data_IF_282590659783
#
_entry.id   IF_282590659783
#
_cell.length_a   1.000
_cell.length_b   1.000
_cell.length_c   1.000
_cell.angle_alpha   90.00
_cell.angle_beta   90.00
_cell.angle_gamma   90.00
#
_symmetry.space_group_name_H-M   'P 1'
#
loop_
_entity.id
_entity.type
_entity.pdbx_description
1 polymer ?
#
# COMPACT_ATOMS: atom_id res chain seq x y z
N UNK A 1 -0.20 -3.93 -14.54
CA UNK A 1 -0.78 -4.99 -12.84
C UNK A 1 -0.91 -3.44 -12.04
N UNK A 2 -2.19 -4.00 -11.62
CA UNK A 2 -2.45 -2.82 -10.07
C UNK A 2 -2.23 -4.21 -8.85
N UNK A 3 -1.46 -3.59 -8.11
CA UNK A 3 -1.04 -4.24 -6.66
C UNK A 3 -2.42 -3.93 -5.78
N UNK A 4 -2.87 -5.02 -5.72
CA UNK A 4 -4.32 -5.66 -4.83
C UNK A 4 -3.98 -5.34 -3.34
N UNK A 5 -3.38 -4.11 -3.12
CA UNK A 5 -3.31 -4.43 -1.27
C UNK A 5 -4.18 -4.91 -0.85
N UNK A 6 -4.17 -5.93 -0.02
CA UNK A 6 -5.31 -6.69 0.96
C UNK A 6 -5.79 -5.74 2.13
N UNK A 7 -6.80 -4.79 1.92
CA UNK A 7 -7.72 -4.15 3.00
C UNK A 7 -8.12 -4.75 4.08
N UNK A 8 -7.62 -5.14 5.34
CA UNK A 8 -8.35 -5.70 6.34
C UNK A 8 -9.25 -5.32 7.45
N UNK A 9 -10.33 -4.53 6.81
CA UNK A 9 -11.45 -3.90 7.61
C UNK A 9 -10.43 -2.47 8.91
N UNK A 10 -9.35 -2.27 9.21
CA UNK A 10 -8.50 -1.49 9.96
C UNK A 10 -7.59 -1.16 8.43
N UNK A 11 -7.26 0.23 8.66
CA UNK A 11 -6.30 1.03 7.27
C UNK A 11 -5.28 0.55 7.43
N UNK A 12 -4.35 -0.42 7.99
CA UNK A 12 -3.31 -0.61 8.16
C UNK A 12 -2.68 -1.89 7.05
N UNK A 13 -1.95 -1.25 6.66
CA UNK A 13 -1.53 -2.46 5.66
C UNK A 13 -0.04 -2.72 5.75
N UNK A 14 0.36 -4.11 6.07
CA UNK A 14 1.94 -4.65 6.38
C UNK A 14 2.54 -4.07 5.24
N UNK A 15 3.91 -3.90 5.07
CA UNK A 15 4.53 -2.97 4.33
C UNK A 15 6.33 -4.25 4.22
N UNK A 16 6.65 -4.27 6.09
CA UNK A 16 7.50 -5.00 6.06
C UNK A 16 7.03 -6.36 7.17
N UNK A 17 8.40 -7.05 7.28
CA UNK A 17 7.87 -8.37 8.61
C UNK A 17 9.19 -9.81 8.73
N UNK A 18 9.76 -9.59 9.41
CA UNK A 18 10.50 -10.64 9.69
C UNK A 18 10.37 -11.23 11.11
N UNK A 19 9.89 -12.99 10.54
CA UNK A 19 9.60 -13.73 11.65
C UNK A 19 10.81 -14.85 11.70
N UNK A 20 11.27 -14.67 12.76
CA UNK A 20 12.36 -16.08 12.61
C UNK A 20 11.34 -17.16 14.29
N UNK A 21 10.96 -18.13 13.53
CA UNK A 21 9.80 -19.01 14.48
C UNK A 21 10.56 -19.47 15.30
N UNK A 22 11.64 -19.97 15.49
CA UNK A 22 12.60 -20.73 16.81
C UNK A 22 13.17 -19.83 17.68
N UNK A 23 13.35 -18.46 16.93
CA UNK A 23 14.20 -17.26 17.85
C UNK A 23 15.82 -17.45 17.94
N UNK A 24 15.66 -17.40 16.26
CA UNK A 24 17.15 -17.80 15.84
C UNK A 24 18.18 -19.03 16.44
N UNK A 25 17.55 -19.80 17.01
CA UNK A 25 17.95 -20.94 17.38
C UNK A 25 18.40 -21.96 16.58
N UNK A 26 18.38 -22.05 15.58
CA UNK A 26 18.92 -23.54 14.36
C UNK A 26 19.17 -22.85 13.05
N UNK A 27 19.70 -23.48 12.16
CA UNK A 27 20.56 -23.41 10.86
C UNK A 27 19.95 -21.98 10.17
N UNK A 28 18.45 -22.06 9.73
CA UNK A 28 17.54 -21.21 8.50
C UNK A 28 17.34 -20.38 9.23
N UNK A 29 18.34 -19.37 10.02
CA UNK A 29 17.91 -18.11 10.33
C UNK A 29 17.27 -17.31 8.87
N UNK A 30 15.99 -16.68 8.96
CA UNK A 30 15.27 -15.91 8.42
C UNK A 30 15.36 -14.07 8.56
N UNK A 31 16.67 -14.24 8.03
CA UNK A 31 17.79 -12.79 7.62
C UNK A 31 17.22 -12.93 5.91
N UNK A 32 16.77 -11.10 5.76
CA UNK A 32 16.84 -10.45 4.55
C UNK A 32 18.31 -10.51 3.94
N UNK A 33 19.03 -11.42 4.03
CA UNK A 33 19.80 -12.16 2.70
C UNK A 33 19.65 -12.62 1.65
N UNK A 34 19.24 -11.98 0.77
CA UNK A 34 18.61 -13.14 -0.49
C UNK A 34 20.16 -12.75 -1.32
N UNK A 35 20.81 -13.64 -1.26
CA UNK A 35 21.89 -13.66 -2.09
C UNK A 35 23.21 -13.23 -1.51
N UNK A 36 24.21 -14.49 -1.32
CA UNK A 36 25.88 -14.25 -1.14
C UNK A 36 26.51 -13.14 -1.47
N UNK A 37 27.28 -12.79 -0.50
CA UNK A 37 28.41 -11.23 -0.32
C UNK A 37 27.71 -10.15 -0.31
N UNK A 38 26.87 -9.98 1.17
CA UNK A 38 27.10 -8.94 1.96
C UNK A 38 26.35 -7.95 1.14
N UNK A 39 25.80 -8.01 0.73
CA UNK A 39 24.69 -6.74 -0.16
C UNK A 39 23.57 -6.85 -0.67
N UNK A 40 22.19 -7.61 0.30
CA UNK A 40 21.04 -7.92 0.33
C UNK A 40 20.42 -7.23 -0.70
N UNK A 41 19.68 -7.73 -1.85
CA UNK A 41 19.18 -7.16 -2.48
C UNK A 41 18.02 -6.02 -2.22
N UNK A 42 17.21 -6.40 -0.63
CA UNK A 42 16.14 -5.45 -0.17
C UNK A 42 16.93 -4.40 0.50
N UNK A 43 18.27 -3.86 0.39
CA UNK A 43 19.05 -2.82 1.14
C UNK A 43 18.92 -1.83 0.11
N UNK A 44 18.75 -1.98 -1.37
CA UNK A 44 18.63 -1.38 -2.59
C UNK A 44 17.57 -1.35 -3.26
N UNK A 45 16.71 -2.26 -2.93
CA UNK A 45 15.52 -1.95 -4.05
C UNK A 45 14.04 -1.92 -3.04
N UNK A 46 14.46 -2.25 -1.50
CA UNK A 46 13.52 -2.54 -0.49
C UNK A 46 11.85 -3.46 -0.87
N UNK A 47 12.64 -4.44 -1.31
CA UNK A 47 11.76 -5.39 -1.58
C UNK A 47 12.72 -6.91 -1.32
N UNK A 48 11.37 -7.88 -0.75
CA UNK A 48 11.66 -9.57 -0.36
C UNK A 48 10.36 -9.67 -0.27
N UNK A 49 10.24 -10.98 -0.91
CA UNK A 49 9.30 -11.83 -1.13
C UNK A 49 7.82 -10.87 -1.34
N UNK A 50 7.77 -9.84 -2.27
CA UNK A 50 6.88 -9.07 -2.12
C UNK A 50 5.55 -9.10 -2.46
N UNK A 51 5.95 -10.05 -2.95
CA UNK A 51 4.19 -10.94 -3.63
C UNK A 51 3.39 -11.72 -2.33
N UNK A 52 4.47 -12.60 -1.45
CA UNK A 52 4.27 -13.20 -0.40
C UNK A 52 4.24 -12.61 0.89
N UNK A 53 3.02 -11.86 1.49
CA UNK A 53 2.95 -11.12 2.89
C UNK A 53 2.75 -12.31 4.23
N UNK A 54 2.72 -13.52 3.54
CA UNK A 54 3.26 -14.81 5.15
C UNK A 54 4.40 -14.90 4.98
N UNK A 55 5.15 -14.86 3.92
CA UNK A 55 6.75 -15.37 4.43
C UNK A 55 7.51 -14.32 5.54
N UNK A 56 8.56 -15.42 6.21
CA UNK A 56 8.88 -15.09 7.46
C UNK A 56 9.81 -13.81 7.23
N UNK A 57 10.53 -13.55 6.03
CA UNK A 57 11.03 -12.27 5.57
C UNK A 57 9.91 -12.22 4.61
N UNK A 58 9.74 -10.52 4.50
CA UNK A 58 8.32 -10.15 3.56
C UNK A 58 9.03 -8.36 4.02
N UNK A 59 8.81 -7.76 2.38
CA UNK A 59 9.11 -6.28 2.20
C UNK A 59 8.60 -6.08 1.21
N UNK A 60 7.49 -5.14 0.88
CA UNK A 60 6.78 -4.35 -0.50
C UNK A 60 7.11 -2.65 -0.45
N UNK A 61 7.80 -2.04 0.12
CA UNK A 61 8.15 -0.62 0.22
C UNK A 61 8.40 -0.07 -1.00
N UNK A 62 9.64 -0.64 -1.79
CA UNK A 62 9.55 -0.19 -3.43
C UNK A 62 8.65 -0.23 -3.83
N UNK A 63 7.40 -1.30 -3.81
CA UNK A 63 6.50 -1.14 -4.92
C UNK A 63 5.19 -0.49 -4.70
N UNK A 64 5.80 0.53 -2.85
CA UNK A 64 4.22 1.37 -2.73
C UNK A 64 4.78 2.58 -3.84
N UNK A 65 3.30 3.40 -3.99
CA UNK A 65 3.15 4.92 -4.68
C UNK A 65 2.95 5.38 -3.08
N UNK A 66 3.98 6.54 -3.12
CA UNK A 66 4.36 7.35 -1.60
C UNK A 66 2.89 8.18 -1.81
N UNK A 67 2.36 8.61 -2.66
CA UNK A 67 1.03 9.91 -2.85
C UNK A 67 -0.17 8.92 -2.04
N UNK A 68 -0.03 7.81 -2.16
CA UNK A 68 -1.55 7.19 -2.01
C UNK A 68 -1.29 6.66 -0.56
N UNK A 69 -0.42 6.76 0.45
CA UNK A 69 -0.42 6.95 2.05
C UNK A 69 0.09 8.59 2.85
N UNK A 70 -0.47 9.29 2.24
CA UNK A 70 0.30 10.52 2.64
C UNK A 70 -0.96 11.13 3.01
N UNK A 71 -1.17 11.88 4.32
CA UNK A 71 -2.40 12.26 4.67
C UNK A 71 -2.18 13.81 5.65
N UNK A 72 -2.52 14.89 5.42
CA UNK A 72 -2.36 16.20 5.95
C UNK A 72 -0.48 16.25 5.45
N UNK A 73 -0.05 15.85 4.54
CA UNK A 73 1.20 15.80 4.38
C UNK A 73 2.28 15.30 5.43
N UNK A 74 1.72 14.02 5.93
CA UNK A 74 2.21 13.13 6.70
C UNK A 74 1.89 11.78 6.48
N UNK A 75 3.24 10.74 6.88
CA UNK A 75 2.88 9.26 6.63
C UNK A 75 2.59 8.80 7.86
N UNK A 76 2.03 8.17 8.31
CA UNK A 76 1.42 7.44 9.49
C UNK A 76 2.28 6.10 10.01
N UNK A 77 2.82 5.30 10.22
CA UNK A 77 3.20 4.34 10.36
C UNK A 77 3.21 3.69 12.06
N UNK A 78 3.33 2.20 11.76
CA UNK A 78 2.92 1.79 13.31
C UNK A 78 4.48 0.24 12.34
N UNK A 79 4.98 0.08 14.09
CA UNK A 79 6.18 -0.86 14.49
C UNK A 79 5.53 -2.01 15.63
N UNK A 80 5.68 -3.07 15.07
CA UNK A 80 5.29 -4.53 16.07
C UNK A 80 6.74 -4.87 16.33
N UNK A 81 7.18 -5.56 17.50
CA UNK A 81 8.35 -6.22 18.01
C UNK A 81 7.53 -7.52 19.17
N UNK A 82 8.06 -8.52 18.45
CA UNK A 82 7.88 -9.58 19.65
C UNK A 82 9.11 -10.69 19.70
N UNK A 83 8.82 -11.73 20.80
CA UNK A 83 9.87 -12.70 21.15
C UNK A 83 11.23 -12.31 21.59
N UNK A 84 12.18 -13.22 21.95
CA UNK A 84 13.00 -13.37 22.75
C UNK A 84 13.45 -12.04 24.18
N UNK A 85 13.85 -11.32 24.22
CA UNK A 85 13.58 -10.49 25.13
C UNK A 85 12.48 -9.25 24.74
N UNK A 86 12.80 -8.70 23.88
CA UNK A 86 11.09 -7.89 23.30
C UNK A 86 10.01 -8.41 23.92
N UNK A 87 9.58 -9.65 24.16
CA UNK A 87 8.22 -9.81 24.43
C UNK A 87 7.89 -9.68 25.77
N UNK A 88 8.97 -9.51 26.54
CA UNK A 88 8.71 -9.49 27.94
C UNK A 88 8.55 -7.36 28.48
N UNK A 89 8.34 -6.74 26.80
CA UNK A 89 8.09 -5.54 27.25
C UNK A 89 6.53 -5.10 27.69
N UNK A 90 6.32 -4.17 28.17
CA UNK A 90 4.87 -4.37 28.67
C UNK A 90 4.35 -3.30 27.43
N UNK A 91 4.91 -2.39 26.48
CA UNK A 91 4.46 -2.08 25.22
C UNK A 91 5.03 -2.83 24.60
N UNK A 92 4.87 -3.41 23.38
CA UNK A 92 5.60 -3.50 22.09
C UNK A 92 5.12 -3.63 20.93
N UNK A 93 4.93 -1.84 20.47
CA UNK A 93 4.58 -1.48 19.36
C UNK A 93 4.49 0.27 19.74
N UNK A 94 5.23 0.73 18.28
CA UNK A 94 5.19 2.25 18.60
C UNK A 94 4.37 2.51 17.13
N UNK A 95 3.67 3.93 17.29
CA UNK A 95 2.94 4.61 16.09
C UNK A 95 3.44 5.67 16.06
N UNK A 96 3.46 6.37 14.68
CA UNK A 96 3.90 7.71 14.46
C UNK A 96 3.57 8.12 13.36
N UNK A 97 3.80 9.06 12.97
CA UNK A 97 3.83 9.98 12.00
C UNK A 97 5.17 10.64 11.80
N UNK A 98 5.53 10.84 10.50
CA UNK A 98 6.69 11.67 9.60
C UNK A 98 6.45 11.78 8.38
N UNK A 99 6.96 13.14 7.94
CA UNK A 99 7.09 13.95 6.72
C UNK A 99 8.30 13.27 5.29
N UNK A 100 9.49 12.70 6.19
CA UNK A 100 10.65 11.98 5.11
C UNK A 100 9.75 10.84 5.14
N UNK A 101 9.71 9.91 3.64
CA UNK A 101 9.35 8.57 3.13
C UNK A 101 10.40 7.77 3.81
N UNK A 102 10.21 6.61 3.92
CA UNK A 102 10.90 5.39 5.08
C UNK A 102 12.92 4.96 4.20
N UNK A 103 12.81 5.41 3.03
CA UNK A 103 13.70 5.38 2.12
C UNK A 103 14.98 6.70 1.88
N UNK A 104 14.83 7.53 2.62
CA UNK A 104 15.34 8.68 2.81
C UNK A 104 16.05 8.79 3.68
N UNK A 105 17.36 9.07 3.75
CA UNK A 105 18.98 9.32 4.67
C UNK A 105 18.29 9.98 5.77
N UNK A 106 17.57 10.89 6.10
CA UNK A 106 17.09 11.20 7.11
C UNK A 106 15.76 11.51 7.93
N UNK A 107 15.22 11.37 8.75
CA UNK A 107 14.16 11.60 9.74
C UNK A 107 13.59 13.48 9.30
N UNK A 108 12.75 13.33 8.89
CA UNK A 108 11.59 14.67 8.98
C UNK A 108 10.15 14.57 9.58
N UNK A 109 9.85 16.13 10.19
CA UNK A 109 8.84 15.98 10.73
C UNK A 109 7.75 14.64 11.49
N UNK A 110 9.30 13.84 12.62
CA UNK A 110 8.80 12.95 13.68
C UNK A 110 7.72 13.68 14.22
N UNK A 111 6.62 12.69 14.63
CA UNK A 111 5.59 13.01 15.88
C UNK A 111 4.98 11.59 16.07
N UNK A 112 5.25 11.18 17.67
CA UNK A 112 4.76 9.69 17.90
C UNK A 112 3.69 10.00 17.76
N UNK A 113 2.55 9.04 18.05
CA UNK A 113 1.27 8.80 18.50
C UNK A 113 1.37 7.85 19.68
N UNK A 114 0.60 8.66 20.67
CA UNK A 114 0.56 7.52 22.04
C UNK A 114 1.81 8.00 22.70
N UNK A 115 1.87 6.97 23.65
CA UNK A 115 3.21 6.95 24.69
C UNK A 115 3.77 6.10 24.59
N UNK A 116 4.52 5.53 23.40
CA UNK A 116 5.52 4.04 23.79
C UNK A 116 6.47 3.97 24.65
N UNK A 117 7.10 4.74 25.90
CA UNK A 117 8.43 4.64 26.35
C UNK A 117 9.73 4.57 25.47
N UNK A 118 9.52 4.92 24.64
CA UNK A 118 10.84 4.48 23.58
C UNK A 118 11.38 5.96 22.58
N UNK A 119 10.88 6.87 22.89
CA UNK A 119 11.14 8.33 22.41
C UNK A 119 11.79 9.38 23.56
N UNK A 120 13.46 9.13 23.49
CA UNK A 120 14.06 9.05 24.38
C UNK A 120 15.46 9.89 23.99
N UNK A 121 16.26 10.86 24.28
CA UNK A 121 17.97 11.25 24.08
C UNK A 121 18.46 10.42 23.81
N UNK A 122 18.58 8.61 24.54
CA UNK A 122 19.50 7.57 24.05
C UNK A 122 20.04 7.24 22.47
N UNK A 123 21.09 6.80 22.10
CA UNK A 123 21.24 6.09 20.97
C UNK A 123 20.61 4.94 20.39
N UNK A 124 19.66 4.51 22.20
CA UNK A 124 18.70 3.44 21.48
C UNK A 124 16.71 3.83 21.41
N UNK A 125 16.89 5.26 21.49
CA UNK A 125 15.52 5.94 21.53
C UNK A 125 14.92 5.38 19.85
N UNK A 126 13.78 6.04 19.70
CA UNK A 126 12.97 6.21 18.64
C UNK A 126 12.64 7.67 18.42
N UNK A 127 13.46 8.00 16.83
CA UNK A 127 12.96 9.56 16.39
C UNK A 127 12.43 9.06 14.47
N UNK A 128 11.49 8.05 14.81
CA UNK A 128 11.22 7.53 13.37
C UNK A 128 12.14 6.59 12.31
N UNK A 129 12.15 6.11 11.19
CA UNK A 129 12.47 5.20 10.61
C UNK A 129 13.26 5.96 9.27
N UNK A 130 14.14 5.89 8.85
CA UNK A 130 15.16 6.04 7.59
C UNK A 130 15.91 4.75 7.25
N UNK A 131 16.36 5.53 5.92
CA UNK A 131 17.20 4.44 4.95
C UNK A 131 18.37 4.14 6.52
N UNK A 132 18.73 2.56 6.62
CA UNK A 132 20.06 2.43 7.37
C UNK A 132 21.22 3.21 6.77
N UNK A 133 21.59 3.18 7.51
CA UNK A 133 23.06 4.04 7.76
C UNK A 133 24.20 3.17 7.71
N UNK A 134 23.72 1.72 7.69
CA UNK A 134 24.39 0.34 8.13
C UNK A 134 23.96 -0.80 7.08
N UNK A 135 23.36 -0.57 5.80
CA UNK A 135 22.76 -1.17 4.91
C UNK A 135 23.36 -2.83 4.94
N UNK A 136 24.41 -3.00 5.44
CA UNK A 136 24.34 -4.68 5.79
C UNK A 136 23.87 -5.22 6.81
N UNK A 137 23.60 -4.64 7.49
CA UNK A 137 23.26 -4.88 8.96
C UNK A 137 21.93 -5.14 9.07
N UNK A 138 21.04 -3.45 8.62
CA UNK A 138 19.68 -3.24 8.82
C UNK A 138 18.85 -2.78 7.34
N UNK A 139 18.45 -3.08 6.84
CA UNK A 139 17.14 -2.35 5.63
C UNK A 139 16.82 -0.82 5.85
N UNK A 140 16.29 -0.67 7.04
CA UNK A 140 16.06 0.61 7.75
C UNK A 140 15.67 0.40 9.09
N UNK A 141 16.18 1.40 9.63
CA UNK A 141 16.59 1.78 11.17
C UNK A 141 15.98 2.98 11.84
N UNK A 142 15.56 2.86 13.05
CA UNK A 142 15.69 3.88 13.77
C UNK A 142 16.83 5.15 14.40
N UNK A 143 16.57 6.22 13.89
CA UNK A 143 17.17 7.22 14.23
C UNK A 143 17.35 7.43 16.06
N UNK A 144 18.16 7.67 16.63
CA UNK A 144 19.78 8.37 16.36
C UNK A 144 20.89 7.23 16.21
N UNK A 145 21.07 5.96 16.35
CA UNK A 145 22.04 5.45 15.81
C UNK A 145 21.68 3.78 16.15
N UNK A 146 23.24 3.19 16.35
CA UNK A 146 23.43 1.57 16.59
C UNK A 146 21.87 0.69 15.42
N UNK A 147 22.04 0.78 14.76
CA UNK A 147 20.63 -0.07 13.61
C UNK A 147 19.26 -0.41 14.82
N UNK A 148 19.28 0.22 15.87
CA UNK A 148 17.75 -0.18 16.75
C UNK A 148 16.76 0.08 15.38
N UNK A 149 15.57 -0.50 16.40
CA UNK A 149 14.22 -0.26 15.85
C UNK A 149 13.90 -0.83 13.76
N UNK A 150 15.16 -1.85 13.64
CA UNK A 150 15.10 -2.68 12.51
C UNK A 150 14.32 -3.25 12.08
N UNK A 151 14.09 -3.00 11.14
CA UNK A 151 12.66 -3.68 9.83
C UNK A 151 14.01 -4.44 8.85
N UNK A 152 13.79 -5.28 8.75
CA UNK A 152 14.26 -6.34 7.63
C UNK A 152 16.51 -6.44 7.96
N UNK A 153 16.30 -6.67 9.13
CA UNK A 153 17.74 -7.69 9.83
C UNK A 153 18.81 -8.63 8.76
N UNK A 154 19.51 -8.08 8.42
CA UNK A 154 20.35 -8.46 7.24
C UNK A 154 21.48 -9.70 8.50
N UNK A 155 21.91 -9.13 9.24
CA UNK A 155 22.89 -9.85 10.40
C UNK A 155 21.92 -10.03 11.97
N UNK A 156 22.64 -10.62 12.87
CA UNK A 156 21.86 -11.01 13.92
C UNK A 156 22.82 -9.61 14.88
N UNK A 157 21.98 -9.10 15.43
CA UNK A 157 22.65 -8.23 17.05
C UNK A 157 22.22 -9.21 18.31
N UNK A 158 23.01 -9.38 19.15
CA UNK A 158 22.68 -10.21 20.19
C UNK A 158 22.29 -11.61 20.03
N UNK A 159 22.18 -12.37 18.38
CA UNK A 159 21.45 -13.26 18.34
C UNK A 159 20.25 -13.28 17.59
N UNK A 160 19.50 -11.61 17.53
CA UNK A 160 18.64 -11.75 17.18
C UNK A 160 18.25 -10.47 16.58
N UNK A 161 17.06 -9.67 16.51
CA UNK A 161 16.91 -8.54 15.88
C UNK A 161 17.09 -7.38 16.41
N UNK A 162 17.69 -5.86 16.40
CA UNK A 162 17.71 -5.48 17.41
C UNK A 162 16.17 -4.68 17.87
N UNK A 163 16.01 -4.13 18.97
CA UNK A 163 14.85 -3.53 19.75
C UNK A 163 14.69 -2.63 20.59
N UNK A 164 13.73 -1.71 20.70
CA UNK A 164 13.13 -0.70 21.77
C UNK A 164 14.00 -1.49 23.09
N UNK A 165 14.52 -0.25 23.72
CA UNK A 165 15.51 -0.51 24.96
C UNK A 165 16.40 -1.22 25.41
N UNK A 166 17.17 -1.70 23.75
CA UNK A 166 18.43 -2.74 23.68
C UNK A 166 17.94 -4.06 23.47
N UNK A 167 16.74 -3.98 24.19
CA UNK A 167 16.07 -5.70 23.69
C UNK A 167 16.74 -6.58 22.60
N UNK A 168 16.46 -7.64 22.46
CA UNK A 168 16.63 -8.31 21.31
C UNK A 168 15.02 -9.10 21.05
N UNK A 169 14.86 -8.72 19.92
CA UNK A 169 13.08 -9.47 19.28
C UNK A 169 13.64 -10.93 18.25
N UNK A 170 12.66 -11.83 18.26
CA UNK A 170 12.60 -12.41 16.73
C UNK A 170 11.90 -12.19 16.14
N UNK A 171 11.00 -11.19 16.05
CA UNK A 171 9.94 -10.81 15.19
C UNK A 171 9.99 -9.59 15.26
N UNK A 172 9.40 -9.05 13.89
CA UNK A 172 9.27 -7.59 13.56
C UNK A 172 8.27 -7.37 13.06
N UNK A 173 6.92 -5.95 12.56
CA UNK A 173 6.05 -6.11 11.70
C UNK A 173 5.87 -4.07 11.56
N UNK A 174 6.02 -4.31 10.09
CA UNK A 174 5.94 -2.44 9.87
C UNK A 174 4.93 -2.75 8.82
N UNK A 175 3.70 -1.63 9.46
CA UNK A 175 2.71 -0.94 8.63
C UNK A 175 2.58 0.34 8.42
N UNK A 176 2.19 0.54 7.33
CA UNK A 176 1.35 1.68 7.11
C UNK A 176 0.22 2.33 6.85
N UNK A 177 -0.11 3.48 7.75
CA UNK A 177 -1.77 3.90 7.22
C UNK A 177 -2.04 4.05 5.69
N UNK A 178 -2.78 3.19 5.13
CA UNK A 178 -3.09 3.47 3.93
C UNK A 178 -4.47 4.41 4.10
N UNK A 179 -4.82 5.76 3.69
CA UNK A 179 -6.01 6.69 4.12
C UNK A 179 -6.55 5.76 3.31
N UNK A 180 -7.82 5.51 3.81
CA UNK A 180 -9.27 5.64 2.92
C UNK A 180 -9.40 6.49 1.51
N UNK A 181 -9.10 5.67 0.78
CA UNK A 181 -8.65 6.69 -0.55
C UNK A 181 -9.93 6.91 -0.83
N UNK A 182 -10.18 8.11 -0.28
CA UNK A 182 -11.50 8.89 -1.36
C UNK A 182 -11.10 9.04 -2.92
N UNK A 183 -10.39 7.84 -3.29
CA UNK A 183 -10.14 7.63 -5.11
C UNK A 183 -11.70 8.30 -5.46
N UNK A 184 -11.78 9.37 -6.23
CA UNK A 184 -12.87 9.88 -6.73
C UNK A 184 -12.39 8.83 -8.18
N UNK A 185 -12.17 7.91 -8.31
CA UNK A 185 -11.87 7.45 -9.58
C UNK A 185 -12.94 5.45 -9.17
N UNK A 186 -14.20 5.68 -9.40
CA UNK A 186 -14.50 4.76 -9.66
C UNK A 186 -15.05 3.80 -10.72
N UNK A 187 -14.35 2.79 -11.04
CA UNK A 187 -15.38 2.36 -12.11
C UNK A 187 -16.47 1.30 -11.88
N UNK A 188 -17.31 1.50 -12.67
CA UNK A 188 -18.87 0.63 -12.82
C UNK A 188 -18.32 -0.14 -12.86
N UNK A 189 -19.00 -1.13 -12.38
CA UNK A 189 -18.73 -2.59 -12.38
C UNK A 189 -20.13 -3.19 -12.78
N UNK A 190 -20.52 -4.15 -14.06
CA UNK A 190 -21.51 -4.23 -14.05
C UNK A 190 -21.39 -6.02 -14.54
N UNK A 191 -21.90 -6.59 -13.57
CA UNK A 191 -21.41 -8.17 -13.40
C UNK A 191 -22.63 -8.95 -13.17
N UNK A 192 -23.45 -8.70 -13.31
CA UNK A 192 -25.06 -9.27 -13.64
C UNK A 192 -25.90 -9.17 -14.91
N UNK A 193 -27.17 -9.57 -15.10
CA UNK A 193 -28.13 -9.22 -15.70
C UNK A 193 -29.02 -8.42 -15.80
N UNK A 194 -29.05 -7.32 -16.40
CA UNK A 194 -29.66 -6.20 -16.14
C UNK A 194 -29.20 -5.14 -15.14
N UNK A 195 -27.67 -5.10 -15.02
CA UNK A 195 -27.45 -3.89 -14.05
C UNK A 195 -27.54 -2.62 -15.14
N UNK A 196 -27.42 -1.31 -14.49
CA UNK A 196 -27.73 0.00 -14.94
C UNK A 196 -27.42 1.33 -13.58
N UNK A 197 -26.92 1.90 -14.26
CA UNK A 197 -26.97 3.06 -13.22
C UNK A 197 -27.22 4.57 -14.06
N UNK A 198 -28.51 4.92 -13.66
CA UNK A 198 -29.21 6.54 -14.93
C UNK A 198 -28.68 7.38 -13.45
N UNK A 199 -28.21 8.51 -14.71
CA UNK A 199 -28.08 10.08 -13.66
C UNK A 199 -28.99 10.82 -13.95
N UNK A 200 -29.78 10.97 -12.76
CA UNK A 200 -30.71 11.44 -13.09
C UNK A 200 -30.67 13.21 -12.65
N UNK A 201 -30.65 14.02 -13.24
CA UNK A 201 -30.15 15.59 -12.96
C UNK A 201 -28.78 15.61 -13.25
N UNK A 202 -28.45 15.58 -14.47
CA UNK A 202 -27.25 15.75 -14.76
C UNK A 202 -27.24 16.94 -15.79
N UNK A 203 -28.25 16.85 -16.79
CA UNK A 203 -28.63 17.49 -17.90
C UNK A 203 -29.99 17.97 -18.10
N UNK A 204 -30.45 18.80 -16.93
CA UNK A 204 -31.79 19.22 -16.90
C UNK A 204 -32.30 20.41 -17.92
N UNK A 205 -31.37 21.04 -18.63
CA UNK A 205 -31.49 21.81 -19.66
C UNK A 205 -30.67 21.28 -20.30
N UNK A 206 -30.87 21.10 -21.70
CA UNK A 206 -30.15 20.68 -23.09
C UNK A 206 -30.32 22.16 -23.15
N UNK A 207 -30.13 23.26 -23.33
CA UNK A 207 -30.15 24.60 -24.27
C UNK A 207 -30.37 24.33 -25.65
N UNK A 208 -31.66 23.89 -26.43
CA UNK A 208 -32.29 23.20 -27.94
C UNK A 208 -32.00 24.71 -28.37
N UNK A 209 -31.57 25.84 -28.14
CA UNK A 209 -31.72 27.09 -28.80
C UNK A 209 -30.31 27.14 -29.90
N UNK A 210 -29.39 26.71 -29.14
CA UNK A 210 -27.70 26.72 -29.70
C UNK A 210 -27.17 25.41 -30.06
N UNK A 211 -27.75 24.47 -30.64
CA UNK A 211 -27.44 23.13 -31.08
C UNK A 211 -25.82 23.11 -31.05
N UNK A 212 -25.53 23.00 -30.06
CA UNK A 212 -23.90 22.81 -29.03
C UNK A 212 -24.21 21.18 -28.96
N UNK A 213 -22.80 21.13 -29.87
CA UNK A 213 -22.12 19.54 -29.91
C UNK A 213 -22.02 18.92 -28.09
N UNK A 214 -22.58 17.65 -27.93
CA UNK A 214 -22.45 17.43 -26.95
C UNK A 214 -21.14 15.93 -26.90
N UNK A 215 -20.55 16.22 -26.22
CA UNK A 215 -19.39 14.86 -26.32
C UNK A 215 -19.45 14.27 -25.11
N UNK A 216 -19.12 13.11 -25.27
CA UNK A 216 -19.13 12.18 -24.10
C UNK A 216 -17.91 10.96 -24.61
N UNK A 217 -16.99 11.11 -23.38
CA UNK A 217 -16.00 10.08 -22.89
C UNK A 217 -16.00 9.06 -22.29
N UNK A 218 -15.56 8.08 -22.46
CA UNK A 218 -15.84 6.73 -21.40
C UNK A 218 -14.39 5.93 -21.60
N UNK A 219 -14.02 5.12 -20.74
CA UNK A 219 -13.35 4.04 -20.62
C UNK A 219 -13.73 2.52 -20.52
N UNK A 220 -14.54 1.85 -21.45
CA UNK A 220 -14.67 0.64 -21.20
C UNK A 220 -14.16 -0.35 -21.16
N UNK A 221 -14.46 -1.32 -20.84
CA UNK A 221 -13.68 -2.73 -20.50
C UNK A 221 -15.13 -3.63 -21.10
N UNK A 222 -15.72 -3.92 -22.26
CA UNK A 222 -16.87 -4.47 -22.37
C UNK A 222 -16.36 -6.34 -22.57
N UNK A 223 -17.25 -7.33 -21.89
CA UNK A 223 -16.44 -9.13 -21.85
C UNK A 223 -16.54 -8.77 -23.31
N UNK A 224 -15.82 -10.14 -23.97
CA UNK A 224 -15.20 -10.33 -25.56
C UNK A 224 -16.21 -10.72 -26.77
N UNK A 225 -17.30 -9.73 -26.75
CA UNK A 225 -17.91 -9.10 -28.02
C UNK A 225 -19.18 -10.45 -28.26
N UNK A 226 -19.28 -11.14 -27.61
CA UNK A 226 -20.96 -12.52 -27.83
C UNK A 226 -21.57 -11.37 -28.38
N UNK A 227 -22.07 -10.75 -27.24
CA UNK A 227 -23.15 -10.17 -27.41
C UNK A 227 -22.88 -8.58 -27.26
N UNK A 228 -24.12 -7.83 -27.98
CA UNK A 228 -24.27 -6.34 -27.72
C UNK A 228 -24.16 -6.09 -26.42
N UNK A 229 -23.15 -4.76 -26.06
CA UNK A 229 -23.35 -3.82 -24.63
C UNK A 229 -23.58 -2.60 -25.38
N UNK A 230 -24.34 -1.84 -24.32
CA UNK A 230 -24.53 -0.50 -24.35
C UNK A 230 -23.75 0.13 -23.48
N UNK A 231 -23.08 1.01 -24.12
CA UNK A 231 -22.07 1.81 -22.78
C UNK A 231 -22.39 3.03 -23.24
N UNK A 232 -23.64 3.45 -23.62
CA UNK A 232 -24.09 5.08 -23.30
C UNK A 232 -25.33 5.07 -23.86
N UNK A 233 -26.40 5.98 -23.31
CA UNK A 233 -27.90 6.41 -24.28
C UNK A 233 -28.21 7.44 -23.99
N UNK A 234 -28.96 8.12 -24.83
CA UNK A 234 -30.26 8.42 -23.85
C UNK A 234 -31.66 8.52 -23.95
N UNK A 235 -32.20 8.75 -22.78
CA UNK A 235 -33.70 7.90 -23.07
C UNK A 235 -34.55 8.93 -23.02
N UNK A 236 -35.66 9.03 -24.07
CA UNK A 236 -37.14 9.33 -24.23
C UNK A 236 -38.06 8.61 -24.03
N UNK A 237 -39.08 8.05 -23.43
CA UNK A 237 -40.18 7.64 -22.81
C UNK A 237 -40.46 6.17 -23.74
N UNK A 238 -39.47 4.98 -24.14
CA UNK A 238 -39.32 4.44 -24.76
C UNK A 238 -37.99 3.51 -25.23
N UNK A 239 -37.81 2.24 -25.05
CA UNK A 239 -36.20 1.93 -24.76
C UNK A 239 -35.90 1.88 -26.45
N UNK A 240 -35.33 2.87 -26.79
CA UNK A 240 -33.88 2.43 -27.65
C UNK A 240 -34.51 2.56 -29.20
N UNK A 241 -35.72 3.18 -29.63
CA UNK A 241 -36.06 2.76 -31.22
C UNK A 241 -35.64 4.03 -32.19
N UNK A 242 -35.37 4.88 -31.15
CA UNK A 242 -35.26 6.38 -31.69
C UNK A 242 -34.23 7.12 -31.38
N UNK A 243 -33.17 6.67 -30.52
CA UNK A 243 -32.29 7.76 -29.62
C UNK A 243 -30.96 7.57 -29.60
N UNK A 244 -30.08 8.75 -29.85
CA UNK A 244 -28.92 8.95 -30.09
C UNK A 244 -27.97 7.79 -28.79
N UNK A 245 -27.21 6.36 -29.00
CA UNK A 245 -26.92 5.97 -28.53
C UNK A 245 -25.48 5.41 -28.99
N UNK A 246 -24.50 4.65 -28.30
CA UNK A 246 -23.32 4.26 -28.80
C UNK A 246 -23.42 2.68 -28.28
N UNK A 247 -22.83 1.55 -28.66
CA UNK A 247 -22.72 0.06 -29.09
C UNK A 247 -21.86 -0.36 -29.30
N UNK A 248 -21.39 -1.19 -28.19
CA UNK A 248 -20.18 -2.54 -28.81
C UNK A 248 -20.83 -3.65 -29.12
N UNK A 249 -20.00 -4.62 -29.77
CA UNK A 249 -20.03 -5.99 -29.99
C UNK A 249 -21.27 -6.30 -31.11
N UNK A 250 -21.81 -7.62 -31.87
CA UNK A 250 -22.37 -8.14 -32.31
C UNK A 250 -21.86 -8.28 -33.95
N UNK A 251 -22.04 -8.61 -35.13
CA UNK A 251 -21.41 -9.08 -35.96
C UNK A 251 -20.25 -8.39 -36.74
N UNK A 252 -19.81 -7.27 -36.14
CA UNK A 252 -18.59 -6.25 -36.68
C UNK A 252 -18.61 -5.99 -34.97
N UNK A 253 -17.02 -6.01 -34.54
CA UNK A 253 -16.63 -5.77 -33.38
C UNK A 253 -16.34 -4.32 -33.56
N UNK A 254 -16.81 -3.13 -33.75
CA UNK A 254 -16.54 -1.95 -33.75
C UNK A 254 -17.68 -0.72 -33.36
N UNK A 255 -17.52 0.37 -32.81
CA UNK A 255 -18.13 1.39 -31.52
C UNK A 255 -18.76 1.86 -33.51
N UNK A 256 -20.55 1.40 -33.19
CA UNK A 256 -21.88 1.67 -33.67
C UNK A 256 -22.58 3.18 -33.56
N UNK A 257 -23.20 3.63 -33.64
CA UNK A 257 -24.07 5.29 -33.47
C UNK A 257 -24.99 4.67 -34.17
N UNK A 258 -26.15 5.22 -33.52
CA UNK A 258 -27.61 5.41 -34.30
C UNK A 258 -28.39 6.84 -34.40
N UNK A 259 -28.22 7.85 -34.95
CA UNK A 259 -29.06 9.15 -35.11
C UNK A 259 -30.16 9.29 -34.51
#
# INVERSE_FOLDING_TARGET
>A
ETSSGFTTGNNWQLIARQVDSDNFTDGTHELFDSTSERNPNASSTYLENENDNSSSTFMSIGNLTPSNYVSDGKYKFRLEWDGKTAASLDNKSVTWTQTSWLTDSTVAGFQEIGTSGYVDNSSKGFAGLEKSGLPTSCVIDGNPGGWFHCVGAIVRWQGGIPAPKGTVASSMHLYIWAPEIKETNFALDFDGTNDYVSANGVATELDSSTNLPLSVSAWVYPENGTKEQLVFGFYKNNAFANGPSVWFGGTDFKFAYYN
#
